data_IF_868486878583
#
_entry.id   IF_868486878583
#
_cell.length_a   1.000
_cell.length_b   1.000
_cell.length_c   1.000
_cell.angle_alpha   90.00
_cell.angle_beta   90.00
_cell.angle_gamma   90.00
#
_symmetry.space_group_name_H-M   'P 1'
#
loop_
_entity.id
_entity.type
_entity.pdbx_description
1 polymer ?
#
# COMPACT_ATOMS: atom_id res chain seq x y z
N UNK A 1 5.24 9.85 4.70
CA UNK A 1 4.38 9.43 3.24
C UNK A 1 3.91 10.63 2.91
N UNK A 2 3.67 11.52 3.48
CA UNK A 2 2.93 12.88 2.73
C UNK A 2 4.01 13.91 2.06
N UNK A 3 4.64 13.60 3.24
CA UNK A 3 6.34 14.17 2.65
C UNK A 3 7.03 13.52 0.86
N UNK A 4 6.20 12.48 1.02
CA UNK A 4 6.93 11.41 -0.17
C UNK A 4 5.80 11.46 -1.17
N UNK A 5 4.72 12.04 -1.20
CA UNK A 5 4.22 12.53 -2.02
C UNK A 5 2.94 11.47 -1.71
N UNK A 6 2.40 10.89 -0.99
CA UNK A 6 0.98 10.30 -0.23
C UNK A 6 0.40 11.52 -0.42
N UNK A 7 -1.19 11.38 -1.45
CA UNK A 7 -2.25 12.26 -1.37
C UNK A 7 -2.89 11.96 0.40
N UNK A 8 -2.65 10.78 0.62
CA UNK A 8 -3.03 10.45 2.24
C UNK A 8 -2.05 9.35 2.97
N UNK A 9 -2.24 9.16 4.09
CA UNK A 9 -0.98 8.66 5.19
C UNK A 9 -2.09 8.39 6.15
N UNK A 10 -2.38 6.55 6.38
CA UNK A 10 -3.34 6.52 7.69
C UNK A 10 -2.80 5.15 8.12
N UNK A 11 -3.22 5.34 9.54
CA UNK A 11 -3.10 4.28 10.48
C UNK A 11 -4.35 2.88 10.04
N UNK A 12 -3.67 1.86 9.68
CA UNK A 12 -4.60 0.50 9.75
C UNK A 12 -5.40 -0.09 10.68
N UNK A 13 -6.21 -0.80 10.70
CA UNK A 13 -6.65 -0.80 11.99
C UNK A 13 -6.47 0.08 13.46
N UNK A 14 -6.00 -0.45 14.33
CA UNK A 14 -5.50 0.15 15.56
C UNK A 14 -3.87 0.54 15.55
N UNK A 15 -3.11 -0.23 14.45
CA UNK A 15 -1.83 0.04 14.54
C UNK A 15 -1.20 -0.99 14.72
N UNK A 16 0.17 -1.53 14.29
CA UNK A 16 1.47 -0.55 14.22
C UNK A 16 1.15 0.27 12.54
N UNK A 17 0.58 -0.77 11.46
CA UNK A 17 0.88 -0.50 10.11
C UNK A 17 0.36 0.95 9.47
N UNK A 18 0.96 1.40 9.17
CA UNK A 18 0.69 2.98 8.14
C UNK A 18 0.41 2.24 6.54
N UNK A 19 -0.17 2.92 5.80
CA UNK A 19 -0.51 3.35 4.21
C UNK A 19 -0.60 4.25 3.86
N UNK A 20 0.56 4.36 2.84
CA UNK A 20 0.16 5.14 1.93
C UNK A 20 -0.69 5.34 0.65
N UNK A 21 -1.64 6.08 0.35
CA UNK A 21 -2.15 6.38 -1.09
C UNK A 21 -1.35 7.13 -2.21
N UNK A 22 -1.22 6.53 -3.38
CA UNK A 22 -0.01 7.58 -4.01
C UNK A 22 -1.00 7.32 -5.78
N UNK A 23 -0.87 8.65 -6.08
CA UNK A 23 -1.56 8.63 -7.35
C UNK A 23 -0.60 8.40 -8.74
N UNK A 24 0.73 7.98 -8.43
CA UNK A 24 1.89 8.25 -9.41
C UNK A 24 2.58 7.16 -8.54
N UNK A 25 3.42 6.00 -9.60
CA UNK A 25 4.08 4.81 -8.98
C UNK A 25 5.55 5.51 -8.63
N UNK A 26 5.84 6.86 -9.08
CA UNK A 26 7.05 7.04 -8.91
C UNK A 26 6.97 7.10 -7.42
N UNK A 27 5.96 8.35 -6.91
CA UNK A 27 6.30 8.54 -5.56
C UNK A 27 5.93 8.04 -4.51
N UNK A 28 5.08 6.34 -5.09
CA UNK A 28 4.85 4.84 -3.70
C UNK A 28 6.51 4.55 -4.00
N UNK A 29 7.18 4.65 -5.08
CA UNK A 29 9.05 4.15 -5.32
C UNK A 29 9.48 4.99 -4.29
N UNK A 30 9.62 6.09 -4.39
CA UNK A 30 10.51 7.00 -3.40
C UNK A 30 10.00 7.11 -2.48
N UNK A 31 8.69 7.02 -1.55
CA UNK A 31 8.44 6.92 -0.22
C UNK A 31 8.75 5.40 0.20
N UNK A 32 8.76 4.33 -0.69
CA UNK A 32 9.20 3.10 -0.50
C UNK A 32 11.09 3.17 -0.11
N UNK A 33 11.74 3.94 -0.70
CA UNK A 33 13.34 3.97 -0.45
C UNK A 33 13.58 4.47 0.58
N UNK A 34 12.88 5.50 1.29
CA UNK A 34 13.12 6.46 2.15
C UNK A 34 12.70 5.58 3.30
N UNK A 35 11.77 4.69 3.31
CA UNK A 35 11.04 3.81 4.64
C UNK A 35 11.64 2.86 5.04
N UNK A 36 12.84 1.89 4.00
CA UNK A 36 13.24 0.66 3.59
C UNK A 36 14.74 1.39 4.35
N UNK A 37 15.29 2.08 4.36
CA UNK A 37 16.14 3.22 5.20
C UNK A 37 15.95 3.25 6.34
N UNK A 38 14.79 3.59 6.92
CA UNK A 38 14.27 3.36 8.88
C UNK A 38 14.54 2.39 9.16
N UNK A 39 15.19 2.04 10.26
CA UNK A 39 15.59 1.16 10.84
C UNK A 39 13.91 0.24 11.55
N UNK A 40 14.08 -0.47 11.86
CA UNK A 40 12.65 -1.39 12.30
C UNK A 40 11.34 -1.44 11.16
N UNK A 41 11.32 -0.83 10.42
CA UNK A 41 10.20 -0.75 9.09
C UNK A 41 10.36 -1.65 8.42
N UNK A 42 9.13 -2.94 8.40
CA UNK A 42 8.88 -3.59 6.98
C UNK A 42 8.26 -2.83 6.21
N UNK A 43 8.51 -2.67 5.35
CA UNK A 43 7.90 -2.06 3.73
C UNK A 43 7.36 -2.99 2.82
N UNK A 44 5.95 -2.36 2.69
CA UNK A 44 5.63 -3.72 1.36
C UNK A 44 5.05 -2.34 0.12
N UNK A 45 5.23 -2.78 -0.82
CA UNK A 45 4.60 -2.62 -2.16
C UNK A 45 3.39 -2.51 -2.64
N UNK A 46 2.54 -2.00 -2.61
CA UNK A 46 0.80 -2.93 -3.13
C UNK A 46 0.91 -1.83 -4.21
N UNK A 47 -0.36 -2.51 -4.90
CA UNK A 47 -1.38 -2.32 -6.08
C UNK A 47 -2.12 -1.91 -5.41
N UNK A 48 -3.48 -1.30 -5.69
CA UNK A 48 -4.80 -1.55 -5.25
C UNK A 48 -5.30 -2.36 -6.81
N UNK A 49 -5.60 -3.24 -6.41
CA UNK A 49 -6.82 -3.75 -6.83
C UNK A 49 -8.92 -3.49 -6.96
N UNK A 50 -9.22 -3.20 -8.19
CA UNK A 50 -10.17 -3.41 -8.34
C UNK A 50 -10.83 -4.78 -8.22
N UNK A 51 -12.48 -5.11 -8.10
CA UNK A 51 -12.70 -5.91 -7.72
C UNK A 51 -12.59 -7.55 -8.54
N UNK A 52 -12.79 -6.89 -9.86
CA UNK A 52 -12.18 -7.63 -10.70
C UNK A 52 -10.54 -8.13 -10.95
N UNK A 53 -10.31 -7.20 -11.09
CA UNK A 53 -8.49 -7.63 -11.06
C UNK A 53 -8.74 -8.71 -9.29
N UNK A 54 -9.03 -8.31 -8.66
CA UNK A 54 -9.26 -9.49 -7.24
C UNK A 54 -9.47 -10.90 -7.53
N UNK A 55 -10.95 -11.03 -7.98
CA UNK A 55 -11.18 -11.89 -8.25
C UNK A 55 -11.06 -12.86 -9.64
N UNK A 56 -10.31 -12.13 -10.71
CA UNK A 56 -8.90 -12.84 -11.86
C UNK A 56 -7.74 -13.29 -10.83
N UNK A 57 -7.33 -12.74 -9.75
CA UNK A 57 -6.36 -13.39 -9.30
C UNK A 57 -6.44 -14.41 -8.50
N UNK A 58 -7.70 -14.23 -7.71
CA UNK A 58 -7.84 -15.32 -6.62
C UNK A 58 -8.77 -16.24 -6.90
N UNK A 59 -9.84 -16.84 -7.87
CA UNK A 59 -10.43 -17.20 -8.23
C UNK A 59 -11.90 -17.73 -7.14
N UNK A 60 -12.57 -18.56 -7.14
CA UNK A 60 -13.85 -18.39 -6.63
C UNK A 60 -13.75 -18.75 -4.75
N UNK A 61 -12.83 -19.12 -4.81
CA UNK A 61 -12.44 -18.21 -2.90
C UNK A 61 -12.64 -17.11 -2.77
N UNK A 62 -12.29 -16.12 -3.33
CA UNK A 62 -12.54 -14.55 -3.07
C UNK A 62 -14.58 -14.15 -3.24
N UNK A 63 -15.22 -15.52 -3.93
CA UNK A 63 -16.48 -14.84 -3.92
C UNK A 63 -17.62 -14.70 -2.50
N UNK A 64 -16.84 -15.38 -1.61
CA UNK A 64 -17.49 -15.29 0.03
C UNK A 64 -17.32 -14.67 0.53
N UNK A 65 -16.85 -13.20 0.44
CA UNK A 65 -16.32 -11.90 1.17
C UNK A 65 -17.26 -10.69 -0.04
#
# INVERSE_FOLDING_TARGET
LTKAGARHAIVSGSGSSVFGVFDKEREASRARGMLVAEDGWQVFACATLSRGEYRQAFGQCAVIL
#
